data_IF_625056518565
#
_entry.id   IF_625056518565
#
_cell.length_a   1.000
_cell.length_b   1.000
_cell.length_c   1.000
_cell.angle_alpha   90.00
_cell.angle_beta   90.00
_cell.angle_gamma   90.00
#
_symmetry.space_group_name_H-M   'P 1'
#
loop_
_entity.id
_entity.type
_entity.pdbx_description
1 polymer ?
#
# COMPACT_ATOMS: atom_id res chain seq x y z
N UNK A 1 -2.12 19.81 -20.59
CA UNK A 1 -1.54 18.33 -20.56
C UNK A 1 -2.26 17.91 -19.20
N UNK A 2 -3.15 16.77 -19.29
CA UNK A 2 -3.64 16.04 -18.39
C UNK A 2 -2.58 15.38 -17.06
N UNK A 3 -2.40 15.37 -15.97
CA UNK A 3 -1.81 14.60 -15.05
C UNK A 3 -2.89 13.33 -14.42
N UNK A 4 -1.65 12.09 -14.42
CA UNK A 4 -2.64 11.05 -13.73
C UNK A 4 -3.25 11.40 -12.49
N UNK A 5 -4.57 10.99 -12.54
CA UNK A 5 -5.48 11.10 -11.02
C UNK A 5 -4.42 10.80 -9.81
N UNK A 6 -4.02 9.42 -10.27
CA UNK A 6 -3.42 8.10 -9.27
C UNK A 6 -1.98 8.90 -8.93
N UNK A 7 -1.32 9.16 -10.04
CA UNK A 7 0.11 9.37 -9.49
C UNK A 7 1.02 10.61 -9.54
N UNK A 8 -0.03 11.39 -10.42
CA UNK A 8 0.95 13.30 -10.89
C UNK A 8 1.58 13.04 -12.04
N UNK A 9 1.43 12.19 -12.59
CA UNK A 9 2.59 11.58 -13.73
C UNK A 9 2.33 12.62 -14.98
N UNK A 10 2.82 13.30 -15.60
CA UNK A 10 2.10 14.05 -17.04
C UNK A 10 1.93 13.11 -17.93
N UNK A 11 0.84 12.89 -18.59
CA UNK A 11 0.14 12.00 -19.30
C UNK A 11 -0.05 12.69 -20.58
N UNK A 12 -0.19 11.83 -21.90
CA UNK A 12 -0.48 12.33 -22.72
C UNK A 12 -1.68 12.43 -22.56
N UNK A 13 -2.66 13.14 -23.25
CA UNK A 13 -4.75 13.53 -23.93
C UNK A 13 -5.01 12.37 -24.33
N UNK A 14 -4.43 11.36 -24.90
CA UNK A 14 -4.28 10.70 -25.59
C UNK A 14 -4.20 9.00 -24.80
N UNK A 15 -3.38 9.12 -24.28
CA UNK A 15 -3.27 7.98 -22.98
C UNK A 15 -4.13 7.44 -22.21
N UNK A 16 -4.93 5.74 -22.92
CA UNK A 16 -5.94 5.23 -22.43
C UNK A 16 -5.50 4.71 -20.67
N UNK A 17 -3.67 4.42 -20.64
CA UNK A 17 -3.27 4.14 -19.57
C UNK A 17 -2.14 4.98 -19.19
N UNK A 18 -2.03 5.23 -17.67
CA UNK A 18 -0.85 5.81 -17.32
C UNK A 18 0.36 5.22 -17.31
N UNK A 19 1.67 5.46 -18.07
CA UNK A 19 2.68 4.50 -18.40
C UNK A 19 3.78 4.31 -16.86
N UNK A 20 3.22 5.16 -16.08
CA UNK A 20 4.25 5.15 -14.76
C UNK A 20 3.27 4.10 -13.51
N UNK A 21 2.38 4.36 -13.34
CA UNK A 21 1.29 3.31 -12.75
C UNK A 21 0.25 2.56 -13.20
N UNK A 22 0.25 2.55 -15.03
CA UNK A 22 -1.11 1.85 -15.31
C UNK A 22 -2.67 2.01 -15.05
N UNK A 23 -3.03 2.96 -14.63
CA UNK A 23 -4.19 3.61 -14.37
C UNK A 23 -4.75 3.78 -15.07
N UNK A 24 -6.27 3.37 -15.92
CA UNK A 24 -6.68 3.99 -17.02
C UNK A 24 -7.04 5.23 -16.83
N UNK A 25 -6.94 5.99 -17.82
CA UNK A 25 -7.37 7.69 -17.93
C UNK A 25 -8.93 8.09 -18.72
N UNK A 26 -8.97 6.61 -19.14
CA UNK A 26 -10.90 7.09 -19.79
C UNK A 26 -11.22 7.67 -18.79
N UNK A 27 -11.71 9.13 -19.22
CA UNK A 27 -12.72 9.97 -18.85
C UNK A 27 -14.16 9.38 -18.40
N UNK A 28 -14.42 8.19 -17.39
CA UNK A 28 -15.54 7.62 -16.58
C UNK A 28 -16.48 8.64 -16.82
N UNK A 29 -17.18 9.31 -17.55
CA UNK A 29 -18.51 10.27 -17.15
C UNK A 29 -19.16 8.70 -16.87
N UNK A 30 -19.64 8.46 -15.24
CA UNK A 30 -20.08 7.48 -14.75
C UNK A 30 -20.29 7.97 -13.55
N UNK A 31 -21.41 8.44 -13.44
CA UNK A 31 -22.19 9.13 -11.75
C UNK A 31 -21.41 8.14 -10.83
N UNK A 32 -20.76 8.92 -9.76
CA UNK A 32 -20.50 8.06 -8.40
C UNK A 32 -21.91 7.44 -8.02
N UNK A 33 -22.06 6.56 -8.11
CA UNK A 33 -23.63 5.84 -7.74
C UNK A 33 -22.32 5.20 -6.30
N UNK A 34 -22.39 6.00 -5.38
CA UNK A 34 -22.07 5.57 -4.08
C UNK A 34 -22.98 4.40 -3.73
N UNK A 35 -22.56 3.12 -3.99
CA UNK A 35 -22.44 1.89 -3.09
C UNK A 35 -21.54 1.48 -2.90
N UNK A 36 -21.52 1.89 -1.46
CA UNK A 36 -20.43 1.22 -0.21
C UNK A 36 -19.29 -0.14 -1.22
N UNK A 37 -18.59 0.21 -1.94
CA UNK A 37 -17.51 -0.71 -1.94
C UNK A 37 -17.41 -1.54 -0.83
N UNK A 38 -17.78 -2.75 -0.63
CA UNK A 38 -16.96 -3.45 0.59
C UNK A 38 -15.75 -3.32 -0.20
N UNK A 39 -14.97 -3.01 1.37
CA UNK A 39 -13.39 -3.31 0.56
C UNK A 39 -13.25 -4.94 0.80
N UNK A 40 -12.47 -5.73 -0.47
CA UNK A 40 -12.37 -7.66 -0.24
C UNK A 40 -11.15 -7.40 0.44
N UNK A 41 -10.96 -8.70 1.29
CA UNK A 41 -9.79 -8.68 1.30
C UNK A 41 -9.08 -9.26 0.45
N UNK A 42 -7.57 -9.38 0.50
CA UNK A 42 -6.54 -9.07 -0.64
C UNK A 42 -6.66 -10.75 -0.28
N UNK A 43 -6.37 -11.24 -1.71
CA UNK A 43 -5.65 -13.24 -1.59
C UNK A 43 -4.41 -12.93 -1.04
N UNK A 44 -4.07 -13.28 0.21
CA UNK A 44 -2.43 -13.45 0.80
C UNK A 44 -1.79 -14.55 0.18
N UNK A 45 -0.66 -14.48 0.48
CA UNK A 45 0.29 -15.84 0.10
C UNK A 45 0.56 -16.27 1.49
N UNK A 46 0.89 -17.51 1.28
CA UNK A 46 1.25 -18.45 2.98
C UNK A 46 2.07 -17.60 3.52
N UNK A 47 2.93 -16.68 3.35
CA UNK A 47 4.09 -16.08 3.60
C UNK A 47 3.67 -14.90 4.86
N UNK A 48 2.16 -14.21 4.25
CA UNK A 48 1.60 -13.26 4.49
C UNK A 48 0.99 -13.49 5.59
N UNK A 49 0.14 -14.87 5.14
CA UNK A 49 -0.55 -15.06 5.98
C UNK A 49 -0.40 -15.63 7.81
N UNK A 50 1.01 -16.06 7.48
CA UNK A 50 1.53 -16.36 8.77
C UNK A 50 1.67 -15.16 9.50
N UNK A 51 2.54 -14.23 9.05
CA UNK A 51 2.48 -12.76 9.48
C UNK A 51 1.31 -12.12 9.87
N UNK A 52 0.10 -12.04 9.36
CA UNK A 52 -1.62 -11.46 9.69
C UNK A 52 -1.49 -12.50 10.93
N UNK A 53 -1.39 -13.89 10.90
CA UNK A 53 -1.53 -14.65 12.30
C UNK A 53 -0.51 -14.12 13.27
N UNK A 54 0.47 -13.87 12.97
CA UNK A 54 1.29 -13.56 14.11
C UNK A 54 0.75 -11.33 14.53
N UNK A 55 0.74 -10.71 13.83
CA UNK A 55 0.31 -9.48 13.98
C UNK A 55 -1.30 -9.87 14.51
N UNK A 56 -2.09 -10.23 14.69
CA UNK A 56 -3.29 -10.79 15.65
C UNK A 56 -2.90 -11.41 16.82
N UNK A 57 -2.04 -12.18 17.10
CA UNK A 57 -1.57 -12.85 18.26
C UNK A 57 -0.88 -11.87 18.91
N UNK A 58 -0.27 -11.06 18.67
CA UNK A 58 -0.01 -9.69 19.28
C UNK A 58 -0.74 -8.37 19.64
N UNK A 59 -2.14 -8.58 19.11
CA UNK A 59 -2.64 -7.69 19.06
C UNK A 59 -3.21 -6.16 18.10
N UNK A 60 -2.18 -6.39 16.91
CA UNK A 60 -1.49 -5.36 16.49
C UNK A 60 -3.14 -5.16 15.95
N UNK A 61 -3.69 -6.61 14.47
CA UNK A 61 -4.33 -6.47 13.89
C UNK A 61 -5.66 -7.33 14.90
N UNK A 62 -6.46 -6.28 14.20
CA UNK A 62 -8.05 -7.32 15.40
C UNK A 62 -8.45 -8.47 14.12
N UNK A 63 -8.95 -9.53 15.17
CA UNK A 63 -9.30 -10.53 14.38
C UNK A 63 -10.12 -10.67 13.49
N UNK A 64 -10.95 -9.97 13.05
CA UNK A 64 -11.82 -9.51 11.71
C UNK A 64 -11.58 -8.49 11.25
N UNK A 65 -10.23 -7.68 11.03
CA UNK A 65 -9.67 -6.85 10.75
C UNK A 65 -9.28 -7.33 9.40
N UNK A 66 -9.82 -7.14 7.96
CA UNK A 66 -9.19 -7.38 7.16
C UNK A 66 -8.34 -6.71 6.37
N UNK A 67 -7.58 -7.68 5.94
CA UNK A 67 -6.33 -7.16 5.32
C UNK A 67 -6.97 -6.95 3.25
N UNK A 68 -6.42 -5.41 3.21
CA UNK A 68 -7.05 -5.25 2.10
C UNK A 68 -5.75 -4.77 0.75
N UNK A 69 -4.54 -5.24 1.09
CA UNK A 69 -3.20 -5.11 -0.10
C UNK A 69 -2.02 -5.66 1.10
N UNK A 70 -0.86 -6.37 0.19
CA UNK A 70 0.61 -6.20 1.50
C UNK A 70 1.14 -6.19 -0.24
N UNK A 71 2.61 -5.46 -0.09
CA UNK A 71 3.90 -5.91 -0.47
C UNK A 71 4.91 -6.36 0.32
N UNK A 72 5.75 -7.03 -0.14
CA UNK A 72 7.17 -7.66 0.20
C UNK A 72 8.11 -6.97 -0.32
N UNK A 73 9.13 -6.26 0.63
CA UNK A 73 10.14 -6.18 0.05
C UNK A 73 11.46 -7.05 -0.48
N UNK A 74 11.29 -6.77 -1.68
CA UNK A 74 12.39 -7.20 -2.64
C UNK A 74 13.65 -7.23 -2.30
N UNK A 75 14.12 -8.62 -1.31
CA UNK A 75 15.62 -9.17 -0.83
C UNK A 75 15.98 -10.11 -1.89
N UNK A 76 17.13 -9.87 -2.41
CA UNK A 76 17.53 -10.89 -3.02
C UNK A 76 18.72 -11.49 -2.26
N UNK A 77 18.30 -12.94 -2.04
CA UNK A 77 19.85 -13.47 -1.14
C UNK A 77 20.01 -13.25 0.11
N UNK A 78 18.49 -12.88 0.91
CA UNK A 78 18.73 -12.69 2.44
C UNK A 78 18.48 -14.17 3.13
N UNK A 79 19.34 -14.45 4.37
CA UNK A 79 18.76 -15.62 4.93
C UNK A 79 17.62 -15.22 6.12
N UNK A 80 16.81 -14.08 5.98
CA UNK A 80 15.73 -13.66 6.92
C UNK A 80 14.70 -13.47 6.15
N UNK A 81 13.60 -13.67 5.68
CA UNK A 81 12.13 -13.25 5.13
C UNK A 81 12.13 -11.70 5.08
N UNK A 82 11.54 -11.26 4.16
CA UNK A 82 11.66 -9.92 3.33
C UNK A 82 11.02 -9.31 4.65
N UNK A 83 11.08 -8.16 4.97
CA UNK A 83 9.93 -6.82 5.28
C UNK A 83 8.71 -6.98 4.51
N UNK A 84 7.12 -6.71 4.92
CA UNK A 84 6.21 -6.86 4.86
C UNK A 84 5.25 -5.31 4.95
N UNK A 85 4.51 -4.23 3.74
CA UNK A 85 4.24 -3.67 4.25
C UNK A 85 2.53 -4.01 4.11
N UNK A 86 1.92 -3.83 5.09
CA UNK A 86 0.27 -4.31 5.41
C UNK A 86 -0.59 -3.33 5.24
N UNK A 87 -1.72 -3.30 4.31
CA UNK A 87 -3.00 -2.50 4.66
C UNK A 87 -4.15 -3.21 4.84
N UNK A 88 -4.22 -2.98 6.32
CA UNK A 88 -5.66 -3.29 6.68
C UNK A 88 -7.32 -2.07 6.19
N UNK A 89 -8.27 -2.22 6.75
CA UNK A 89 -9.02 -1.67 6.79
C UNK A 89 -9.17 -0.47 7.89
N UNK A 90 -8.01 -0.13 8.97
CA UNK A 90 -8.03 0.89 9.76
C UNK A 90 -6.36 1.27 9.94
N UNK A 91 -5.32 0.65 9.30
CA UNK A 91 -3.96 0.96 9.77
C UNK A 91 -3.08 0.65 8.35
N UNK A 92 -2.29 1.18 8.27
CA UNK A 92 -1.02 0.54 7.49
C UNK A 92 -0.22 -0.54 8.94
N UNK A 93 0.78 -1.53 8.43
CA UNK A 93 1.09 -2.30 9.61
C UNK A 93 2.42 -2.52 8.78
N UNK A 94 3.85 -2.36 9.21
CA UNK A 94 5.27 -2.47 8.53
C UNK A 94 6.03 -3.42 9.51
N UNK A 95 6.08 -4.61 9.04
CA UNK A 95 6.82 -5.52 9.54
C UNK A 95 7.82 -6.19 8.99
N UNK A 96 8.91 -6.13 10.00
CA UNK A 96 10.69 -6.37 9.69
C UNK A 96 10.64 -7.42 10.59
N UNK A 97 11.05 -8.95 9.98
CA UNK A 97 11.52 -9.70 10.60
C UNK A 97 13.20 -9.44 10.87
N UNK A 98 13.45 -9.50 11.83
CA UNK A 98 14.77 -9.51 12.37
C UNK A 98 15.41 -10.80 12.90
N UNK A 99 16.70 -11.16 13.02
CA UNK A 99 17.17 -12.82 13.88
C UNK A 99 16.79 -13.06 15.11
N UNK A 100 15.99 -12.22 15.73
CA UNK A 100 15.87 -12.43 16.87
C UNK A 100 14.16 -11.60 16.92
N UNK A 101 13.62 -11.97 17.04
CA UNK A 101 11.76 -11.31 16.95
C UNK A 101 11.72 -10.47 15.78
N UNK A 102 10.51 -9.48 15.86
CA UNK A 102 10.13 -8.06 14.46
C UNK A 102 9.79 -6.46 15.01
N UNK A 103 10.39 -6.13 14.21
CA UNK A 103 9.91 -4.77 14.16
C UNK A 103 8.98 -4.72 13.60
N UNK A 104 8.02 -3.65 14.82
CA UNK A 104 6.83 -3.80 13.74
C UNK A 104 6.39 -1.98 14.19
N UNK A 105 5.96 -1.22 13.14
CA UNK A 105 5.37 -0.11 13.03
C UNK A 105 4.12 -0.06 12.16
N UNK A 106 3.43 0.66 13.28
CA UNK A 106 1.72 0.77 12.58
C UNK A 106 1.39 2.51 12.58
N UNK A 107 0.57 2.71 11.43
CA UNK A 107 -0.03 4.38 11.46
C UNK A 107 -1.75 3.74 11.13
N UNK A 108 -2.60 4.65 12.04
CA UNK A 108 -4.04 4.54 11.68
C UNK A 108 -3.94 5.17 9.72
N UNK A 109 -5.24 4.84 9.15
CA UNK A 109 -5.57 5.28 8.17
C UNK A 109 -5.54 6.96 7.95
N UNK A 110 -6.44 7.41 8.75
CA UNK A 110 -6.87 8.36 8.92
C UNK A 110 -5.52 9.60 9.53
N UNK A 111 -4.21 9.00 10.36
CA UNK A 111 -3.10 10.00 10.26
C UNK A 111 -2.62 10.30 9.11
N UNK A 112 -2.29 9.39 7.77
CA UNK A 112 -1.78 9.35 7.02
C UNK A 112 -2.49 10.19 5.87
N UNK A 113 -1.38 11.04 5.25
CA UNK A 113 -1.75 12.66 4.77
C UNK A 113 -1.54 12.56 3.47
N UNK A 114 -0.27 11.71 3.03
CA UNK A 114 0.26 11.93 1.53
C UNK A 114 0.92 10.12 1.42
N UNK A 115 0.74 9.67 0.43
CA UNK A 115 1.38 8.72 -0.10
C UNK A 115 2.50 8.68 -1.23
N UNK A 116 3.77 9.26 -0.99
CA UNK A 116 4.13 9.60 -2.45
C UNK A 116 5.26 7.91 -2.61
N UNK A 117 5.37 7.70 -3.64
CA UNK A 117 6.33 6.72 -4.93
C UNK A 117 7.28 7.02 -5.62
N UNK A 118 8.36 7.01 -5.06
CA UNK A 118 9.73 7.05 -5.65
C UNK A 118 10.10 5.73 -6.20
N UNK A 119 9.65 5.30 -8.50
CA UNK A 119 9.97 4.46 -8.78
C UNK A 119 10.80 4.30 -9.82
N UNK A 120 12.13 3.59 -9.15
CA UNK A 120 12.88 3.06 -10.46
C UNK A 120 12.45 2.16 -10.97
N UNK A 121 13.34 1.09 -11.94
CA UNK A 121 12.92 0.46 -13.07
C UNK A 121 12.07 -0.40 -12.72
N UNK A 122 12.15 -1.48 -11.32
CA UNK A 122 11.66 -2.21 -10.66
C UNK A 122 11.19 -2.17 -9.70
N UNK A 123 12.11 -1.41 -8.53
CA UNK A 123 11.55 -1.55 -7.00
C UNK A 123 11.22 0.00 -7.10
N UNK A 124 10.59 0.59 -6.13
CA UNK A 124 10.42 1.72 -5.55
C UNK A 124 10.88 1.75 -3.86
N UNK A 125 10.56 2.79 -3.55
CA UNK A 125 10.29 3.73 -1.92
C UNK A 125 9.54 3.99 -2.45
N UNK A 126 8.25 3.83 -1.00
CA UNK A 126 7.25 4.27 -0.38
C UNK A 126 7.45 5.12 0.73
N UNK A 127 7.25 6.35 0.17
CA UNK A 127 7.34 7.27 1.85
C UNK A 127 5.81 7.72 1.92
N UNK A 128 5.67 7.39 3.47
CA UNK A 128 3.86 7.94 4.15
C UNK A 128 4.13 9.32 4.74
N UNK A 129 3.54 10.21 4.45
CA UNK A 129 3.64 11.51 5.63
C UNK A 129 2.62 11.90 6.37
N UNK A 130 2.54 11.74 7.63
CA UNK A 130 1.38 11.77 8.85
C UNK A 130 1.56 12.87 9.87
N UNK A 131 0.56 12.86 10.21
CA UNK A 131 0.45 14.16 11.30
C UNK A 131 2.16 14.05 12.15
N UNK A 132 2.65 13.11 12.26
CA UNK A 132 3.67 12.87 13.03
C UNK A 132 4.97 13.63 12.52
N UNK A 133 5.94 14.33 13.02
CA UNK A 133 7.32 15.03 12.56
C UNK A 133 8.10 14.68 11.87
N UNK A 134 7.83 12.89 11.68
CA UNK A 134 8.76 12.19 11.06
C UNK A 134 8.00 11.20 9.51
N UNK A 135 8.49 11.32 8.60
CA UNK A 135 8.22 10.72 7.38
C UNK A 135 8.65 9.67 7.60
N UNK A 136 7.56 8.12 7.08
CA UNK A 136 7.90 6.85 7.16
C UNK A 136 8.30 6.61 5.41
N UNK A 137 9.63 6.04 5.70
CA UNK A 137 10.33 5.69 4.13
C UNK A 137 10.59 4.20 3.84
N UNK A 138 9.91 3.68 2.79
CA UNK A 138 10.23 2.06 2.99
C UNK A 138 11.24 1.87 1.58
N UNK A 139 12.19 1.50 1.51
CA UNK A 139 12.97 1.40 0.75
C UNK A 139 12.74 -0.37 -0.23
N UNK A 140 13.11 -0.42 -1.79
CA UNK A 140 13.17 -1.68 -2.26
C UNK A 140 11.88 -2.42 -2.15
N UNK A 141 10.76 -2.01 -2.79
CA UNK A 141 9.76 -2.77 -2.70
C UNK A 141 9.26 -2.71 -4.37
N UNK A 142 8.39 -3.85 -4.75
CA UNK A 142 7.99 -4.14 -5.95
C UNK A 142 7.40 -2.83 -6.28
N UNK A 143 7.56 -2.32 -7.52
CA UNK A 143 7.00 -1.06 -7.91
C UNK A 143 4.88 -1.25 -8.28
N UNK A 144 4.87 -2.87 -8.52
CA UNK A 144 3.69 -2.75 -8.80
C UNK A 144 2.44 -3.31 -7.66
N UNK A 145 3.46 -3.44 -6.44
CA UNK A 145 2.70 -3.65 -5.16
C UNK A 145 2.76 -2.92 -4.44
N UNK A 146 3.48 -1.71 -4.68
CA UNK A 146 3.25 -0.41 -4.11
C UNK A 146 2.21 0.68 -4.78
N UNK A 147 2.24 -0.20 -5.86
CA UNK A 147 0.96 1.20 -6.61
C UNK A 147 -0.14 0.51 -5.79
N UNK A 148 -0.76 -1.21 -5.55
CA UNK A 148 -1.63 -1.61 -4.59
C UNK A 148 -2.25 -1.04 -3.89
N UNK A 149 -0.62 -1.03 -2.77
CA UNK A 149 -0.76 -0.05 -1.67
C UNK A 149 -1.57 1.20 -1.19
N UNK A 150 -0.30 2.20 -2.35
CA UNK A 150 -1.73 3.55 -2.41
C UNK A 150 -2.83 3.71 -2.52
N UNK A 151 -2.86 3.13 -3.79
CA UNK A 151 -4.38 2.75 -4.54
C UNK A 151 -5.62 2.45 -3.31
N UNK A 152 -5.25 1.26 -2.59
CA UNK A 152 -5.74 0.81 -1.64
C UNK A 152 -6.39 1.83 -0.37
N UNK A 153 -4.78 2.43 0.21
CA UNK A 153 -5.07 3.26 1.25
C UNK A 153 -6.12 4.87 0.47
N UNK A 154 -5.54 5.65 -1.00
CA UNK A 154 -6.24 6.74 -1.11
C UNK A 154 -7.51 6.26 -1.37
N UNK A 155 -8.80 4.63 -1.88
CA UNK A 155 -9.99 4.12 -1.40
C UNK A 155 -10.34 4.19 -0.09
N UNK A 156 -9.50 3.90 0.69
CA UNK A 156 -10.11 4.05 2.46
C UNK A 156 -10.08 5.45 3.05
N UNK A 157 -9.30 6.30 2.55
CA UNK A 157 -9.31 8.00 3.07
C UNK A 157 -10.81 8.20 2.51
N UNK A 158 -11.36 8.52 1.08
CA UNK A 158 -11.81 8.69 0.19
C UNK A 158 -13.41 8.20 0.84
N UNK A 159 -13.58 7.04 1.59
CA UNK A 159 -14.68 6.50 2.07
C UNK A 159 -15.46 7.32 3.53
N UNK A 160 -14.19 8.23 3.77
CA UNK A 160 -14.61 8.73 4.98
C UNK A 160 -15.00 10.44 4.52
#
# INVERSE_FOLDING_TARGET
>A
MPFCPECGTEVDGSANFCPNCGTGLEAKTSTPSIRKEEFKSAELDEMVEEIANELRDKGVIGPDEKILAYSRQSRYKSLIKPASLIVTEKQLVYYNPKIIGSEIKTRTTDEIHDIAIDAGIKNATITIRTEAMDDLVFENFPKNECNKVRNTIRRIAESF
#
